data_IF_172934597937
#
_entry.id   IF_172934597937
#
_cell.length_a   1.000
_cell.length_b   1.000
_cell.length_c   1.000
_cell.angle_alpha   90.00
_cell.angle_beta   90.00
_cell.angle_gamma   90.00
#
_symmetry.space_group_name_H-M   'P 1'
#
loop_
_entity.id
_entity.type
_entity.pdbx_description
1 polymer ?
#
# COMPACT_ATOMS: atom_id res chain seq x y z
N UNK A 1 -10.34 9.40 4.40
CA UNK A 1 -9.68 10.00 5.20
C UNK A 1 -9.59 11.11 5.98
N UNK A 2 -9.55 11.77 6.94
CA UNK A 2 -9.51 13.17 7.23
C UNK A 2 -8.35 13.41 7.08
N UNK A 3 -7.74 14.39 5.90
CA UNK A 3 -6.32 15.19 5.47
C UNK A 3 -5.78 15.76 6.24
N UNK A 4 -6.47 16.66 6.83
CA UNK A 4 -5.70 17.54 7.73
C UNK A 4 -5.47 16.79 9.26
N UNK A 5 -6.18 15.82 9.55
CA UNK A 5 -5.96 14.65 10.87
C UNK A 5 -4.56 14.14 10.29
N UNK A 6 -4.52 13.41 9.09
CA UNK A 6 -3.13 12.83 9.01
C UNK A 6 -2.02 13.86 8.29
N UNK A 7 -2.32 14.77 8.18
CA UNK A 7 -1.23 15.59 8.05
C UNK A 7 -0.47 16.37 9.45
N UNK A 8 -1.40 16.64 10.69
CA UNK A 8 -1.08 16.68 11.91
C UNK A 8 -0.12 15.38 12.53
N UNK A 9 -0.94 14.55 12.15
CA UNK A 9 -0.41 13.28 13.10
C UNK A 9 1.19 12.89 12.24
N UNK A 10 1.38 13.00 11.12
CA UNK A 10 2.78 12.42 10.04
C UNK A 10 3.68 13.36 9.50
N UNK A 11 3.07 14.40 9.80
CA UNK A 11 3.82 15.67 9.62
C UNK A 11 3.05 16.15 7.63
N UNK A 12 3.70 17.39 7.19
CA UNK A 12 2.71 17.61 5.59
C UNK A 12 3.80 16.74 4.53
N UNK A 13 4.98 16.26 4.91
CA UNK A 13 5.50 15.48 3.90
C UNK A 13 5.06 14.41 3.69
N UNK A 14 5.27 13.87 4.87
CA UNK A 14 4.82 12.05 4.85
C UNK A 14 3.21 12.49 4.21
N UNK A 15 2.48 13.17 4.96
CA UNK A 15 1.08 13.15 4.24
C UNK A 15 1.04 13.30 2.58
N UNK A 16 1.67 14.25 2.27
CA UNK A 16 1.96 14.44 0.67
C UNK A 16 2.53 12.89 0.09
N UNK A 17 3.61 12.36 0.44
CA UNK A 17 3.95 11.14 0.10
C UNK A 17 2.89 9.56 0.31
N UNK A 18 2.56 9.86 1.35
CA UNK A 18 1.10 8.94 1.52
C UNK A 18 0.53 9.01 0.55
N UNK A 19 -0.29 10.43 -0.21
CA UNK A 19 -1.04 10.81 -0.91
C UNK A 19 -0.78 10.38 -2.62
N UNK A 20 0.20 10.56 -2.90
CA UNK A 20 1.09 10.57 -3.77
C UNK A 20 0.99 8.69 -3.69
N UNK A 21 1.61 8.10 -2.84
CA UNK A 21 1.93 6.25 -3.04
C UNK A 21 0.17 5.92 -3.04
N UNK A 22 -0.46 6.68 -2.22
CA UNK A 22 -1.95 5.71 -2.62
C UNK A 22 -2.38 5.71 -3.95
N UNK A 23 -2.48 7.11 -4.43
CA UNK A 23 -2.82 7.46 -5.92
C UNK A 23 -1.64 6.55 -6.90
N UNK A 24 -0.65 6.49 -6.79
CA UNK A 24 0.51 5.45 -7.27
C UNK A 24 -0.37 4.16 -7.53
N UNK A 25 -0.21 3.42 -6.27
CA UNK A 25 -1.41 2.20 -6.02
C UNK A 25 -2.91 2.23 -6.83
N UNK A 26 -3.61 2.93 -6.95
CA UNK A 26 -4.47 3.24 -7.88
C UNK A 26 -4.47 2.28 -9.17
N UNK A 27 -3.24 3.41 -9.76
CA UNK A 27 -3.10 2.48 -11.16
C UNK A 27 -2.81 1.39 -11.09
N UNK A 28 -1.60 0.58 -10.28
CA UNK A 28 -1.06 -0.46 -10.13
C UNK A 28 -2.54 -1.60 -9.80
N UNK A 29 -3.06 -1.35 -8.51
CA UNK A 29 -3.99 -1.98 -8.53
C UNK A 29 -5.15 -2.05 -9.87
N UNK A 30 -5.49 -1.33 -10.07
CA UNK A 30 -6.16 -1.18 -11.94
C UNK A 30 -5.52 -2.14 -12.21
N UNK A 31 -4.28 -2.10 -13.04
CA UNK A 31 -3.39 -3.01 -14.17
C UNK A 31 -3.35 -4.54 -13.42
N UNK A 32 -3.12 -4.63 -11.96
CA UNK A 32 -3.29 -6.22 -11.57
C UNK A 32 -4.56 -6.72 -11.55
N UNK A 33 -5.56 -5.80 -11.32
CA UNK A 33 -7.08 -6.20 -11.67
C UNK A 33 -7.58 -6.48 -12.35
N UNK A 34 -7.00 -5.66 -13.62
CA UNK A 34 -7.53 -6.30 -15.25
C UNK A 34 -6.89 -7.86 -15.17
N UNK A 35 -5.41 -7.70 -14.90
CA UNK A 35 -5.28 -9.41 -15.20
C UNK A 35 -5.79 -10.70 -14.49
N UNK A 36 -6.34 -10.51 -13.28
CA UNK A 36 -6.85 -11.39 -12.48
C UNK A 36 -8.94 -11.16 -13.34
N UNK A 37 -8.69 -10.30 -13.23
CA UNK A 37 -10.28 -10.28 -14.17
C UNK A 37 -10.20 -11.31 -15.37
N UNK A 38 -9.60 -10.94 -16.67
CA UNK A 38 -9.48 -11.30 -17.84
C UNK A 38 -8.52 -12.69 -18.07
N UNK A 39 -7.94 -12.94 -17.02
CA UNK A 39 -7.12 -13.92 -16.91
C UNK A 39 -6.36 -13.68 -18.00
N UNK A 40 -5.71 -13.34 -17.67
CA UNK A 40 -4.43 -12.53 -18.68
C UNK A 40 -3.29 -13.51 -18.14
N UNK A 41 -2.42 -13.72 -19.09
CA UNK A 41 -0.91 -14.48 -18.90
C UNK A 41 -0.69 -13.20 -18.24
N UNK A 42 0.52 -13.96 -16.73
CA UNK A 42 1.32 -12.98 -16.27
C UNK A 42 2.74 -13.06 -17.01
N UNK A 43 3.55 -12.61 -17.62
CA UNK A 43 4.59 -12.44 -18.37
C UNK A 43 5.89 -11.81 -16.71
N UNK A 44 7.22 -12.01 -17.51
CA UNK A 44 8.17 -11.56 -16.36
C UNK A 44 8.36 -10.28 -17.10
N UNK A 45 8.26 -9.65 -17.74
CA UNK A 45 8.18 -8.08 -18.07
C UNK A 45 6.99 -7.41 -17.50
N UNK A 46 5.74 -8.05 -16.91
CA UNK A 46 4.63 -7.61 -15.86
C UNK A 46 5.29 -8.19 -14.51
N UNK A 47 5.67 -9.21 -14.40
CA UNK A 47 6.08 -9.08 -12.94
C UNK A 47 7.31 -7.83 -12.88
N UNK A 48 8.14 -7.99 -13.40
CA UNK A 48 9.31 -7.21 -12.95
C UNK A 48 8.92 -4.87 -12.71
N UNK A 49 8.24 -5.30 -14.25
CA UNK A 49 7.29 -4.00 -13.95
C UNK A 49 6.66 -3.71 -12.65
N UNK A 50 6.25 -4.29 -12.52
CA UNK A 50 4.61 -4.09 -11.06
C UNK A 50 5.35 -4.34 -9.55
N UNK A 51 6.77 -5.57 -9.99
CA UNK A 51 7.48 -5.45 -8.79
C UNK A 51 8.36 -4.15 -8.03
N UNK A 52 8.81 -3.69 -9.31
CA UNK A 52 9.72 -2.21 -9.07
C UNK A 52 8.66 -1.43 -8.80
N UNK A 53 7.22 -1.00 -9.31
CA UNK A 53 6.12 0.25 -8.78
C UNK A 53 6.02 -0.52 -7.34
N UNK A 54 5.68 -1.65 -7.01
CA UNK A 54 5.15 -1.83 -5.60
C UNK A 54 6.31 -1.62 -5.02
N UNK A 55 7.60 -2.09 -4.84
CA UNK A 55 8.44 -1.97 -3.74
C UNK A 55 9.00 -0.28 -4.01
N UNK A 56 8.52 0.33 -4.85
CA UNK A 56 8.87 1.54 -4.66
C UNK A 56 7.76 2.80 -3.80
N UNK A 57 6.75 2.31 -3.58
CA UNK A 57 5.65 2.55 -3.05
C UNK A 57 5.64 1.70 -1.28
N UNK A 58 6.04 0.85 -1.45
CA UNK A 58 6.96 0.59 -0.05
C UNK A 58 7.59 0.86 0.98
N UNK A 59 9.11 1.69 0.13
CA UNK A 59 9.91 1.57 0.63
C UNK A 59 9.46 3.24 0.86
N UNK A 60 8.30 3.84 0.76
CA UNK A 60 8.17 5.23 1.15
C UNK A 60 6.93 5.16 2.33
N UNK A 61 5.98 3.63 2.40
CA UNK A 61 5.00 3.73 3.73
C UNK A 61 5.47 2.65 4.61
N UNK A 62 6.27 1.83 4.10
CA UNK A 62 7.09 0.95 5.47
C UNK A 62 7.85 2.35 6.30
N UNK A 63 8.78 3.49 6.23
CA UNK A 63 9.05 4.04 7.20
C UNK A 63 8.53 4.97 7.87
N UNK A 64 6.64 5.54 7.09
CA UNK A 64 5.97 5.85 7.79
C UNK A 64 5.34 4.71 8.99
N UNK A 65 4.91 4.12 9.07
CA UNK A 65 4.42 2.88 10.15
C UNK A 65 5.63 2.85 10.81
N UNK A 66 7.03 2.63 10.52
CA UNK A 66 7.61 2.98 11.69
C UNK A 66 7.66 4.15 13.19
N UNK A 67 7.53 5.12 12.03
CA UNK A 67 7.45 6.57 13.14
C UNK A 67 6.31 6.50 13.77
N UNK A 68 5.10 5.73 12.66
CA UNK A 68 4.04 5.58 13.62
C UNK A 68 3.83 4.52 15.38
N UNK A 69 4.56 3.98 14.85
CA UNK A 69 4.76 2.83 16.25
C UNK A 69 5.77 3.87 17.21
N UNK A 70 6.46 4.75 16.82
CA UNK A 70 6.93 5.24 17.48
C UNK A 70 6.05 6.49 18.47
N UNK A 71 5.92 6.04 19.83
CA UNK A 71 4.63 7.57 20.73
C UNK A 71 5.64 8.62 21.39
N UNK A 72 6.68 8.87 21.14
CA UNK A 72 8.12 9.92 21.91
C UNK A 72 7.58 11.01 20.68
N UNK A 73 7.02 10.71 19.10
CA UNK A 73 7.10 11.69 18.28
C UNK A 73 5.55 12.05 18.61
N UNK A 74 4.43 11.69 18.51
CA UNK A 74 3.21 12.36 18.15
C UNK A 74 2.49 11.82 19.62
N UNK A 75 2.44 13.17 20.16
CA UNK A 75 1.48 13.20 21.65
C UNK A 75 -0.43 13.66 21.25
N UNK A 76 -0.78 12.65 21.66
CA UNK A 76 -2.30 12.97 21.61
C UNK A 76 -3.00 11.75 19.97
N UNK A 77 -4.19 12.13 19.78
CA UNK A 77 -4.54 11.27 18.61
C UNK A 77 -4.50 9.72 18.84
N UNK A 78 -4.25 9.40 19.78
CA UNK A 78 -4.15 8.14 19.94
C UNK A 78 -4.72 6.83 19.09
N UNK A 79 -6.50 7.13 18.86
CA UNK A 79 -7.22 6.19 18.42
C UNK A 79 -7.01 6.63 16.69
N UNK A 80 -6.89 7.50 16.62
CA UNK A 80 -6.37 8.19 15.24
C UNK A 80 -4.93 7.68 14.25
N UNK A 81 -4.11 7.83 15.10
CA UNK A 81 -3.09 7.22 14.83
C UNK A 81 -3.00 5.75 14.91
N UNK A 82 -3.84 4.74 16.10
CA UNK A 82 -4.07 3.47 15.57
C UNK A 82 -4.62 2.88 14.28
N UNK A 83 -5.68 3.52 13.79
CA UNK A 83 -6.49 3.23 12.65
C UNK A 83 -5.54 3.84 11.21
N UNK A 84 -4.88 5.47 11.51
CA UNK A 84 -3.30 5.09 10.50
C UNK A 84 -2.49 4.27 10.35
N UNK A 85 -1.98 3.75 11.24
CA UNK A 85 -1.15 2.81 11.47
C UNK A 85 -1.28 1.46 10.71
N UNK A 86 -2.43 0.78 11.84
CA UNK A 86 -3.09 -0.15 10.98
C UNK A 86 -3.92 0.14 8.93
N UNK A 87 -3.62 0.98 8.91
CA UNK A 87 -3.59 1.32 7.23
C UNK A 87 -2.78 1.53 6.89
N UNK A 88 -1.67 2.04 7.16
CA UNK A 88 -0.17 2.03 6.26
C UNK A 88 0.12 0.52 6.61
N UNK A 89 0.42 -0.10 7.49
CA UNK A 89 0.84 -1.76 7.87
C UNK A 89 0.08 -2.62 7.08
N UNK A 90 -1.16 -2.45 6.96
CA UNK A 90 -1.97 -3.37 5.72
C UNK A 90 -1.68 -3.53 4.32
N UNK A 91 -1.56 -1.89 4.19
CA UNK A 91 -1.00 -1.94 2.90
C UNK A 91 0.52 -2.44 2.18
N UNK A 92 1.60 -2.05 3.34
CA UNK A 92 2.41 -2.76 3.08
C UNK A 92 2.31 -4.10 3.19
N UNK A 93 1.69 -5.04 4.26
CA UNK A 93 1.67 -6.34 3.72
C UNK A 93 1.16 -7.09 2.91
N UNK A 94 0.08 -5.95 2.01
CA UNK A 94 -0.55 -6.63 1.30
C UNK A 94 0.53 -6.48 -0.30
N UNK A 95 1.23 -5.38 -0.25
CA UNK A 95 2.31 -5.09 -1.17
C UNK A 95 3.31 -6.09 -0.90
N UNK A 96 3.85 -6.56 0.01
CA UNK A 96 4.98 -7.75 0.15
C UNK A 96 3.96 -9.28 0.31
N UNK A 97 3.02 -9.50 0.09
CA UNK A 97 1.56 -10.58 -0.49
C UNK A 97 1.67 -10.48 -1.71
N UNK A 98 1.51 -9.42 -2.38
CA UNK A 98 1.48 -9.40 -3.89
C UNK A 98 3.04 -9.77 -4.46
N UNK A 99 4.01 -9.32 -4.16
CA UNK A 99 5.40 -9.59 -4.39
C UNK A 99 5.53 -10.56 -4.13
N UNK A 100 5.69 -11.72 -3.18
CA UNK A 100 5.78 -12.89 -2.87
C UNK A 100 4.85 -13.54 -3.66
N UNK A 101 3.76 -13.90 -3.81
CA UNK A 101 2.71 -14.39 -5.34
C UNK A 101 3.11 -14.20 -6.16
N UNK A 102 3.88 -13.56 -6.73
CA UNK A 102 4.96 -12.97 -8.29
C UNK A 102 5.94 -14.52 -8.68
N UNK A 103 6.47 -15.04 -6.97
CA UNK A 103 7.87 -15.93 -8.00
C UNK A 103 8.11 -16.68 -6.36
N UNK A 104 7.72 -18.09 -6.70
CA UNK A 104 6.65 -18.69 -7.79
C UNK A 104 5.75 -17.99 -8.14
N UNK A 105 4.37 -17.94 -9.36
CA UNK A 105 3.62 -17.60 -9.50
C UNK A 105 2.24 -18.32 -8.56
N UNK A 106 1.68 -17.68 -7.46
CA UNK A 106 0.26 -17.85 -7.14
C UNK A 106 -0.70 -17.07 -7.41
N UNK A 107 -1.28 -17.72 -8.23
CA UNK A 107 -2.76 -16.96 -8.52
C UNK A 107 -3.88 -16.43 -7.76
N UNK A 108 -3.66 -17.48 -6.88
CA UNK A 108 -5.12 -17.13 -5.41
C UNK A 108 -4.21 -16.48 -4.61
N UNK A 109 -3.07 -16.38 -3.76
CA UNK A 109 -2.41 -15.08 -2.98
C UNK A 109 -2.32 -14.00 -3.86
N UNK A 110 -2.01 -14.13 -5.22
CA UNK A 110 -2.11 -12.67 -5.86
C UNK A 110 -3.46 -12.12 -6.21
N UNK A 111 -4.34 -12.92 -6.31
CA UNK A 111 -5.81 -12.64 -6.43
C UNK A 111 -6.15 -11.52 -5.55
N UNK A 112 -5.67 -12.39 -3.60
CA UNK A 112 -6.46 -12.26 -2.58
C UNK A 112 -5.83 -10.85 -2.20
N UNK A 113 -4.49 -10.80 -2.40
CA UNK A 113 -3.80 -9.34 -2.23
C UNK A 113 -3.80 -8.34 -2.84
N UNK A 114 -4.07 -8.19 -4.14
CA UNK A 114 -4.90 -7.50 -5.15
C UNK A 114 -5.74 -6.97 -4.85
N UNK A 115 -6.89 -7.86 -4.58
CA UNK A 115 -8.00 -7.14 -3.57
C UNK A 115 -8.07 -6.46 -2.08
N UNK A 116 -7.46 -6.93 -1.50
CA UNK A 116 -7.06 -6.03 -0.48
C UNK A 116 -6.40 -4.96 -0.53
N UNK A 117 -5.26 -4.70 -1.09
CA UNK A 117 -4.68 -3.58 -2.05
C UNK A 117 -6.09 -2.27 -2.70
N UNK A 118 -6.57 -2.98 -3.35
CA UNK A 118 -7.76 -2.39 -4.63
C UNK A 118 -8.99 -1.85 -2.96
N UNK A 119 -9.57 -2.45 -1.82
CA UNK A 119 -9.89 -1.99 -1.06
C UNK A 119 -9.91 -1.13 -0.24
N UNK A 120 -8.08 -0.90 0.36
CA UNK A 120 -7.27 -0.08 0.81
C UNK A 120 -7.06 1.49 0.23
N UNK A 121 -6.63 1.54 -1.16
CA UNK A 121 -6.93 2.10 -1.75
C UNK A 121 -8.88 3.19 -1.96
N UNK A 122 -9.22 2.20 -1.95
CA UNK A 122 -10.41 2.83 -2.27
C UNK A 122 -11.48 3.62 -0.87
N UNK A 123 -10.81 3.18 0.31
CA UNK A 123 -11.03 4.03 1.44
C UNK A 123 -10.26 4.60 1.86
N UNK A 124 -9.26 5.10 1.29
CA UNK A 124 -8.43 6.48 1.63
C UNK A 124 -9.03 7.61 1.02
#
# INVERSE_FOLDING_TARGET
MDKLLITKIIGKKDAVDLDDSVYNLRDICEELRNIVILNLPIDDEFKARNRRRLKAIDYIVKPIAEKLKNDEYIQGYTNSKKYLLKYVDDMSTYIDGVLASMEPLNIKDFTYNTNMLMDLVLVY
#
